data_IF_292265948775
#
_entry.id   IF_292265948775
#
_cell.length_a   1.000
_cell.length_b   1.000
_cell.length_c   1.000
_cell.angle_alpha   90.00
_cell.angle_beta   90.00
_cell.angle_gamma   90.00
#
_symmetry.space_group_name_H-M   'P 1'
#
loop_
_entity.id
_entity.type
_entity.pdbx_description
1 polymer ?
#
# COMPACT_ATOMS: atom_id res chain seq x y z
N UNK A 1 -0.15 18.24 8.64
CA UNK A 1 -1.21 18.31 8.21
C UNK A 1 -1.86 17.07 7.74
N UNK A 2 -2.73 16.77 8.52
CA UNK A 2 -3.29 15.44 8.26
C UNK A 2 -3.04 15.20 6.63
N UNK A 3 -3.29 14.08 5.67
CA UNK A 3 -3.31 13.57 4.54
C UNK A 3 -4.71 13.81 4.22
N UNK A 4 -5.35 14.19 3.39
CA UNK A 4 -6.42 14.46 2.48
C UNK A 4 -6.98 12.49 1.93
N UNK A 5 -8.23 12.59 2.84
CA UNK A 5 -8.77 11.29 2.50
C UNK A 5 -9.10 11.32 0.83
N UNK A 6 -8.35 9.64 -0.18
CA UNK A 6 -8.45 9.73 -1.32
C UNK A 6 -9.45 7.94 -1.70
N UNK A 7 -10.02 8.30 -2.79
CA UNK A 7 -10.69 6.99 -3.35
C UNK A 7 -9.67 6.04 -4.02
N UNK A 8 -10.83 4.67 -4.16
CA UNK A 8 -9.70 4.21 -5.24
C UNK A 8 -9.07 4.19 -6.50
N UNK A 9 -8.34 4.77 -7.32
CA UNK A 9 -8.46 4.91 -8.78
C UNK A 9 -9.46 4.51 -9.29
N UNK A 10 -9.97 5.73 -10.77
CA UNK A 10 -11.26 5.13 -11.58
C UNK A 10 -10.53 3.85 -12.48
N UNK A 11 -9.59 3.48 -12.46
CA UNK A 11 -9.21 1.89 -12.94
C UNK A 11 -8.77 0.81 -11.97
N UNK A 12 -9.45 1.31 -10.70
CA UNK A 12 -9.19 0.20 -9.51
C UNK A 12 -10.43 -0.77 -10.33
N UNK A 13 -10.21 -2.14 -10.22
CA UNK A 13 -11.28 -3.28 -10.57
C UNK A 13 -12.24 -3.35 -9.61
N UNK A 14 -13.87 -2.91 -9.88
CA UNK A 14 -14.69 -2.65 -9.09
C UNK A 14 -14.81 -3.59 -8.23
N UNK A 15 -14.03 -5.26 -9.24
CA UNK A 15 -14.95 -6.51 -7.80
C UNK A 15 -13.63 -6.84 -7.32
N UNK A 16 -12.05 -6.18 -7.58
CA UNK A 16 -11.75 -6.06 -6.48
C UNK A 16 -11.82 -5.42 -5.39
N UNK A 17 -12.11 -4.20 -5.60
CA UNK A 17 -12.26 -3.45 -4.86
C UNK A 17 -13.70 -3.04 -3.78
N UNK A 18 -14.75 -4.42 -4.44
CA UNK A 18 -15.79 -5.17 -3.23
C UNK A 18 -15.05 -6.07 -2.64
N UNK A 19 -13.96 -7.06 -3.68
CA UNK A 19 -13.55 -8.22 -2.45
C UNK A 19 -12.78 -7.48 -1.28
N UNK A 20 -12.08 -6.73 -1.97
CA UNK A 20 -11.20 -5.43 -0.65
C UNK A 20 -11.74 -5.00 0.62
N UNK A 21 -13.01 -4.53 0.09
CA UNK A 21 -14.14 -4.03 0.87
C UNK A 21 -14.80 -5.51 1.75
N UNK A 22 -15.13 -6.19 1.25
CA UNK A 22 -15.78 -7.66 2.10
C UNK A 22 -14.96 -7.69 3.26
N UNK A 23 -13.88 -8.16 2.92
CA UNK A 23 -12.60 -8.40 3.62
C UNK A 23 -12.84 -7.33 5.07
N UNK A 24 -12.22 -6.12 4.59
CA UNK A 24 -12.01 -4.99 5.66
C UNK A 24 -13.70 -4.78 6.46
N UNK A 25 -14.69 -5.50 6.28
CA UNK A 25 -15.97 -5.20 6.88
C UNK A 25 -16.03 -6.89 7.83
N UNK A 26 -15.75 -7.74 7.33
CA UNK A 26 -15.37 -8.84 7.90
C UNK A 26 -14.18 -8.44 9.40
N UNK A 27 -13.21 -7.82 9.03
CA UNK A 27 -12.51 -7.17 10.23
C UNK A 27 -13.25 -6.06 11.45
N UNK A 28 -13.69 -5.51 10.35
CA UNK A 28 -14.83 -4.05 11.23
C UNK A 28 -15.67 -4.86 12.04
N UNK A 29 -16.79 -5.96 11.69
CA UNK A 29 -17.65 -6.57 12.42
C UNK A 29 -16.98 -7.31 13.86
N UNK A 30 -15.52 -8.28 13.44
CA UNK A 30 -14.83 -8.31 14.39
C UNK A 30 -14.67 -7.27 15.61
N UNK A 31 -14.32 -5.99 15.34
CA UNK A 31 -14.02 -5.26 15.85
C UNK A 31 -15.20 -4.73 17.02
N UNK A 32 -16.39 -4.79 16.40
CA UNK A 32 -17.62 -4.10 17.04
C UNK A 32 -18.40 -3.81 18.57
N UNK A 33 -17.72 -5.26 19.26
CA UNK A 33 -17.24 -5.22 20.50
C UNK A 33 -16.50 -4.32 21.53
N UNK A 34 -15.73 -3.71 20.71
CA UNK A 34 -14.14 -2.94 21.50
C UNK A 34 -15.20 -1.57 21.76
N UNK A 35 -14.51 -1.13 23.51
CA UNK A 35 -15.51 -0.07 23.63
C UNK A 35 -14.79 0.93 22.90
N UNK A 36 -15.86 1.87 22.64
CA UNK A 36 -15.66 3.23 21.69
C UNK A 36 -14.28 4.15 22.22
N UNK A 37 -13.86 4.26 22.89
CA UNK A 37 -12.06 4.95 22.88
C UNK A 37 -11.25 4.48 22.82
N UNK A 38 -11.04 3.22 22.36
CA UNK A 38 -10.16 2.30 21.52
C UNK A 38 -10.32 2.45 19.88
N UNK A 39 -11.48 2.94 19.78
CA UNK A 39 -11.82 2.72 18.01
C UNK A 39 -11.57 4.52 17.65
N UNK A 40 -11.07 4.45 15.95
CA UNK A 40 -11.32 3.75 15.58
C UNK A 40 -9.65 2.73 15.46
N UNK A 41 -10.02 1.49 14.74
CA UNK A 41 -8.77 0.61 14.50
C UNK A 41 -8.56 1.51 12.98
N UNK A 42 -6.94 1.79 13.36
CA UNK A 42 -6.38 2.13 11.65
C UNK A 42 -5.79 0.65 11.10
N UNK A 43 -6.46 0.48 9.86
CA UNK A 43 -5.63 -0.47 9.10
C UNK A 43 -5.02 -0.13 8.17
N UNK A 44 -3.21 -0.41 8.25
CA UNK A 44 -2.35 0.35 7.01
C UNK A 44 -2.15 -0.65 6.08
N UNK A 45 -2.62 -0.40 4.81
CA UNK A 45 -2.29 -1.12 3.65
C UNK A 45 -1.18 -0.62 3.04
N UNK A 46 -0.63 -2.21 2.66
CA UNK A 46 0.57 -1.84 1.99
C UNK A 46 0.74 -2.96 0.55
N UNK A 47 1.67 -2.79 -0.05
CA UNK A 47 2.36 -4.06 -1.13
C UNK A 47 1.00 -3.56 -2.66
N UNK A 48 0.73 -5.14 -3.15
CA UNK A 48 0.38 -4.92 -3.84
C UNK A 48 -1.63 -4.58 -4.09
N UNK A 49 -2.26 -5.03 -2.95
CA UNK A 49 -3.31 -4.26 -2.70
C UNK A 49 -3.28 -2.92 -3.00
N UNK A 50 -2.39 -2.11 -1.96
CA UNK A 50 -2.36 -0.72 -2.03
C UNK A 50 -1.70 -0.10 -3.39
N UNK A 51 -0.89 -0.79 -4.11
CA UNK A 51 -0.28 -0.13 -5.62
C UNK A 51 -2.11 -0.36 -6.56
N UNK A 52 -2.46 -1.57 -6.56
CA UNK A 52 -3.89 -0.91 -6.99
C UNK A 52 -4.43 -0.30 -7.17
N UNK A 53 -5.38 -0.06 -5.68
CA UNK A 53 -5.99 0.99 -5.23
C UNK A 53 -5.41 2.53 -5.69
N UNK A 54 -4.37 2.09 -5.87
CA UNK A 54 -3.36 4.09 -6.03
C UNK A 54 -3.61 4.04 -7.71
N UNK A 55 -3.97 3.00 -8.50
CA UNK A 55 -3.05 3.04 -10.00
C UNK A 55 -4.18 2.32 -10.72
N UNK A 56 -5.15 1.59 -10.26
CA UNK A 56 -5.79 0.31 -11.33
C UNK A 56 -5.02 -0.18 -11.75
N UNK A 57 -3.67 -0.67 -11.64
CA UNK A 57 -2.69 -1.52 -12.79
C UNK A 57 -3.08 -2.63 -11.57
N UNK A 58 -2.18 -3.42 -11.66
CA UNK A 58 -1.34 -5.16 -11.18
C UNK A 58 -2.71 -5.30 -9.82
N UNK A 59 -2.84 -6.36 -10.40
CA UNK A 59 -3.80 -7.02 -9.28
C UNK A 59 -3.11 -7.79 -8.36
N UNK A 60 -3.65 -7.50 -7.46
CA UNK A 60 -2.73 -8.50 -5.80
C UNK A 60 -3.89 -9.38 -5.58
N UNK A 61 -3.41 -10.99 -5.23
CA UNK A 61 -4.26 -12.19 -4.95
C UNK A 61 -4.05 -11.91 -3.25
N UNK A 62 -3.46 -11.26 -2.41
CA UNK A 62 -2.93 -10.15 -1.01
C UNK A 62 -3.27 -9.46 -0.54
N UNK A 63 -3.96 -9.09 0.92
CA UNK A 63 -3.65 -7.72 1.18
C UNK A 63 -2.37 -7.71 2.40
N UNK A 64 -1.88 -7.28 1.92
CA UNK A 64 -0.60 -6.82 2.70
C UNK A 64 -1.28 -5.37 4.34
N UNK A 65 -1.19 -5.71 5.57
CA UNK A 65 -1.91 -4.69 5.95
C UNK A 65 -1.34 -4.93 7.47
N UNK A 66 -1.01 -4.07 7.86
CA UNK A 66 -0.88 -3.98 9.33
C UNK A 66 -1.93 -2.62 10.13
N UNK A 67 -1.84 -3.16 11.68
CA UNK A 67 -2.98 -2.59 12.51
C UNK A 67 -2.46 -1.42 13.28
N UNK A 68 -2.50 -0.30 14.05
CA UNK A 68 -2.34 0.65 14.89
C UNK A 68 -2.63 -0.01 16.39
N UNK A 69 -3.07 -1.42 16.69
CA UNK A 69 -2.86 -1.84 17.65
C UNK A 69 -3.18 -3.45 17.45
N UNK A 70 -3.33 -3.93 18.45
CA UNK A 70 -2.83 -5.61 18.16
C UNK A 70 -4.66 -5.74 18.35
N UNK A 71 -5.14 -6.87 17.26
CA UNK A 71 -6.21 -7.15 17.23
C UNK A 71 -6.02 -8.90 17.00
N UNK A 72 -7.09 -9.30 17.07
CA UNK A 72 -7.60 -10.93 16.56
C UNK A 72 -8.02 -10.43 15.60
N UNK A 73 -7.56 -11.46 14.52
CA UNK A 73 -8.16 -11.29 13.49
C UNK A 73 -9.63 -12.54 13.04
N UNK A 74 -10.48 -12.25 12.16
CA UNK A 74 -11.91 -13.25 12.01
C UNK A 74 -10.80 -14.68 11.32
N UNK A 75 -11.46 -15.56 11.55
CA UNK A 75 -10.42 -17.19 10.87
C UNK A 75 -11.12 -16.57 9.33
N UNK A 76 -12.01 -16.40 9.14
CA UNK A 76 -12.70 -16.18 7.40
C UNK A 76 -11.98 -14.82 6.63
N UNK A 77 -11.14 -14.33 6.21
CA UNK A 77 -10.69 -13.61 5.52
C UNK A 77 -10.06 -13.50 3.67
N UNK A 78 -10.95 -14.85 3.28
CA UNK A 78 -10.62 -14.83 2.01
C UNK A 78 -11.90 -14.52 1.31
N UNK A 79 -12.24 -14.13 0.08
CA UNK A 79 -12.65 -13.29 -0.69
C UNK A 79 -13.07 -14.08 -1.88
N UNK A 80 -13.41 -15.49 -2.25
CA UNK A 80 -13.55 -14.99 -4.00
C UNK A 80 -14.42 -14.34 -4.90
N UNK A 81 -14.11 -13.96 -6.21
CA UNK A 81 -14.79 -13.13 -7.24
C UNK A 81 -14.47 -13.42 -8.35
N UNK A 82 -15.13 -13.02 -9.22
CA UNK A 82 -15.01 -12.68 -10.75
C UNK A 82 -14.43 -11.72 -11.14
N UNK A 83 -13.38 -11.65 -11.91
CA UNK A 83 -12.86 -10.45 -12.74
C UNK A 83 -13.78 -10.30 -13.92
N UNK A 84 -13.42 -9.26 -14.38
CA UNK A 84 -14.15 -8.28 -15.97
C UNK A 84 -13.81 -9.58 -16.91
N UNK A 85 -13.03 -10.20 -16.90
CA UNK A 85 -13.21 -11.36 -17.90
C UNK A 85 -13.61 -12.72 -17.83
N UNK A 86 -14.43 -12.84 -16.52
CA UNK A 86 -14.85 -14.29 -16.22
C UNK A 86 -14.25 -14.78 -15.01
N UNK A 87 -12.82 -14.86 -15.12
CA UNK A 87 -12.01 -15.59 -14.28
C UNK A 87 -12.50 -15.42 -13.07
N UNK A 88 -12.50 -16.95 -12.07
CA UNK A 88 -12.63 -16.83 -10.80
C UNK A 88 -10.94 -16.70 -10.28
N UNK A 89 -11.22 -15.22 -9.37
CA UNK A 89 -10.26 -14.92 -8.58
C UNK A 89 -10.41 -14.75 -7.21
N UNK A 90 -9.29 -14.96 -6.07
CA UNK A 90 -9.54 -15.24 -4.78
C UNK A 90 -8.49 -14.29 -4.27
N UNK A 91 -9.00 -12.88 -3.44
CA UNK A 91 -8.23 -12.49 -2.86
C UNK A 91 -8.04 -12.61 -1.42
N UNK A 92 -7.39 -12.60 -0.13
CA UNK A 92 -7.14 -12.73 0.95
C UNK A 92 -5.96 -11.94 1.69
N UNK A 93 -6.47 -12.09 3.01
CA UNK A 93 -5.35 -11.34 4.14
C UNK A 93 -4.38 -12.21 4.24
N UNK A 94 -3.15 -11.76 4.18
CA UNK A 94 -2.00 -11.75 4.24
C UNK A 94 -1.67 -11.83 6.23
N UNK A 95 -1.91 -12.86 6.41
CA UNK A 95 -2.34 -13.09 8.27
C UNK A 95 -0.39 -13.18 8.64
N UNK A 96 0.63 -13.14 7.84
CA UNK A 96 1.77 -13.29 7.92
C UNK A 96 2.76 -11.95 7.62
N UNK A 97 2.10 -11.18 7.10
CA UNK A 97 2.60 -9.78 6.71
C UNK A 97 3.14 -9.65 7.85
N UNK A 98 4.57 -9.01 7.42
CA UNK A 98 5.00 -8.23 8.50
C UNK A 98 5.96 -7.34 8.27
N UNK A 99 6.09 -6.30 8.56
CA UNK A 99 6.76 -5.19 8.26
C UNK A 99 8.13 -4.23 8.68
N UNK A 100 8.29 -5.63 9.54
CA UNK A 100 9.98 -5.22 10.58
C UNK A 100 11.34 -5.30 9.68
N UNK A 101 10.77 -5.90 8.91
CA UNK A 101 11.86 -6.75 8.14
C UNK A 101 12.14 -5.49 7.09
N UNK A 102 11.07 -4.88 6.40
CA UNK A 102 10.97 -4.05 5.59
C UNK A 102 11.77 -2.41 5.96
N UNK A 103 12.18 -1.64 4.55
CA UNK A 103 12.94 -0.64 4.14
C UNK A 103 11.32 0.01 5.26
N UNK A 104 10.88 0.58 5.80
CA UNK A 104 10.11 1.76 6.16
C UNK A 104 10.86 3.07 6.97
N UNK A 105 10.02 4.02 6.55
CA UNK A 105 10.39 5.60 7.18
C UNK A 105 9.51 5.23 8.57
N UNK A 106 9.97 5.75 10.03
CA UNK A 106 9.67 5.70 11.26
C UNK A 106 7.65 6.40 11.15
N UNK A 107 7.69 7.82 10.01
CA UNK A 107 6.60 8.51 10.38
C UNK A 107 5.47 7.46 9.44
N UNK A 108 5.92 6.47 8.36
CA UNK A 108 5.49 5.82 7.09
C UNK A 108 3.91 6.07 7.67
N UNK A 109 3.35 5.51 9.18
CA UNK A 109 1.88 5.15 9.58
C UNK A 109 1.38 6.38 9.70
N UNK A 110 2.14 7.46 10.19
CA UNK A 110 1.41 8.56 10.48
C UNK A 110 1.37 9.62 8.94
N UNK A 111 2.13 9.27 7.88
CA UNK A 111 1.82 10.17 6.64
C UNK A 111 0.65 8.82 5.87
N UNK A 112 0.49 8.06 6.50
CA UNK A 112 -1.05 7.25 5.38
C UNK A 112 -1.45 7.88 5.38
N UNK A 113 -2.15 6.98 4.40
CA UNK A 113 -3.27 8.46 3.68
C UNK A 113 -4.42 7.73 3.84
N UNK A 114 -5.38 8.21 4.38
CA UNK A 114 -7.21 7.32 4.45
C UNK A 114 -7.59 7.24 2.89
N UNK A 115 -8.40 5.90 2.85
CA UNK A 115 -8.87 5.65 2.04
C UNK A 115 -10.62 5.31 2.54
N UNK A 116 -11.32 6.49 1.70
CA UNK A 116 -13.12 6.35 1.29
C UNK A 116 -13.64 5.23 0.48
N UNK A 117 -14.21 4.31 1.22
CA UNK A 117 -14.80 3.24 0.45
C UNK A 117 -16.18 3.16 0.89
N UNK A 118 -17.12 3.11 0.05
CA UNK A 118 -18.60 3.89 0.00
C UNK A 118 -18.86 1.54 0.56
N UNK A 119 -19.51 1.75 1.79
CA UNK A 119 -19.91 0.35 2.53
C UNK A 119 -19.16 0.53 3.75
N UNK A 120 -18.01 0.86 4.20
CA UNK A 120 -17.17 0.59 5.53
C UNK A 120 -17.60 2.08 5.97
N UNK A 121 -17.48 1.29 7.67
CA UNK A 121 -17.38 2.05 8.69
C UNK A 121 -16.02 2.52 9.22
N UNK A 122 -15.68 3.49 8.62
CA UNK A 122 -14.52 4.15 9.28
C UNK A 122 -14.13 4.56 11.09
N UNK A 123 -15.48 4.89 11.31
CA UNK A 123 -15.55 4.82 13.14
C UNK A 123 -15.20 3.66 13.69
N UNK A 124 -15.36 2.61 12.94
CA UNK A 124 -14.54 1.14 13.39
C UNK A 124 -13.52 0.48 13.34
N UNK A 125 -12.96 0.64 11.37
CA UNK A 125 -11.97 0.34 11.06
C UNK A 125 -11.58 1.64 9.82
N UNK A 126 -10.71 2.69 10.12
CA UNK A 126 -10.03 3.62 9.10
C UNK A 126 -9.06 2.99 8.23
N UNK A 127 -9.65 2.68 7.08
CA UNK A 127 -8.21 2.22 6.53
C UNK A 127 -7.12 2.98 5.71
N UNK A 128 -6.33 2.48 5.98
CA UNK A 128 -5.43 4.05 4.81
C UNK A 128 -4.31 2.92 4.46
N UNK A 129 -3.80 3.65 3.45
CA UNK A 129 -2.87 3.02 2.71
C UNK A 129 -1.57 3.75 3.23
N UNK A 130 -0.26 3.10 3.18
CA UNK A 130 0.73 3.98 2.74
C UNK A 130 0.96 4.91 2.38
N UNK A 131 1.70 5.93 2.54
CA UNK A 131 2.05 6.91 1.34
C UNK A 131 2.80 5.87 -0.13
N UNK A 132 2.06 6.85 -1.45
CA UNK A 132 2.50 6.33 -2.64
C UNK A 132 4.28 6.30 -2.29
N UNK A 133 4.75 6.95 -1.58
CA UNK A 133 6.34 7.50 -1.50
C UNK A 133 6.85 6.04 -0.52
N UNK A 134 6.24 5.85 0.78
CA UNK A 134 6.71 5.38 1.80
C UNK A 134 6.26 3.52 0.93
N UNK A 135 5.17 3.79 0.17
CA UNK A 135 5.14 1.95 -0.61
C UNK A 135 5.91 1.66 -1.55
N UNK A 136 6.52 2.74 -2.32
CA UNK A 136 7.75 3.01 -3.30
C UNK A 136 8.92 2.10 -2.33
N UNK A 137 9.36 3.03 -1.16
CA UNK A 137 10.13 2.99 0.11
C UNK A 137 10.33 1.50 0.15
N UNK A 138 9.14 0.47 0.75
CA UNK A 138 9.16 -0.76 1.39
C UNK A 138 9.69 -1.79 0.28
N UNK A 139 9.13 -1.64 -1.25
CA UNK A 139 9.76 -2.32 -2.20
C UNK A 139 11.44 -2.39 -2.69
N UNK A 140 11.92 -1.40 -1.49
CA UNK A 140 13.16 -1.43 -1.74
C UNK A 140 13.99 -2.71 -1.15
N UNK A 141 13.52 -2.93 0.23
CA UNK A 141 13.91 -4.41 1.19
C UNK A 141 14.19 -5.47 -0.20
N UNK A 142 13.23 -5.70 -0.65
CA UNK A 142 12.82 -7.14 -1.87
C UNK A 142 13.79 -6.62 -3.09
N UNK A 143 13.41 -5.69 -3.36
CA UNK A 143 13.87 -5.13 -4.88
C UNK A 143 13.91 -5.90 -5.79
N UNK A 144 12.59 -6.79 -6.51
CA UNK A 144 12.75 -7.47 -7.01
C UNK A 144 12.15 -7.25 -8.11
N UNK A 145 12.06 -8.00 -9.63
CA UNK A 145 11.66 -7.25 -10.87
C UNK A 145 10.38 -6.78 -10.85
N UNK A 146 9.49 -7.14 -10.22
CA UNK A 146 8.24 -6.82 -9.64
C UNK A 146 8.04 -5.71 -8.90
N UNK A 147 9.05 -5.54 -8.00
CA UNK A 147 9.14 -4.50 -7.18
C UNK A 147 9.74 -2.79 -8.23
N UNK A 148 10.33 -3.14 -8.66
CA UNK A 148 11.41 -2.16 -9.69
C UNK A 148 9.81 -1.92 -10.87
N UNK A 149 9.22 -2.68 -11.48
CA UNK A 149 7.53 -2.05 -12.27
C UNK A 149 6.53 -1.57 -11.00
N UNK A 150 6.35 -1.69 -10.28
CA UNK A 150 5.50 -1.20 -9.07
C UNK A 150 5.91 0.16 -8.87
N UNK A 151 7.52 0.50 -9.06
CA UNK A 151 7.52 1.72 -8.44
C UNK A 151 7.89 2.63 -9.18
N UNK A 152 8.62 2.03 -11.09
CA UNK A 152 7.55 2.85 -12.05
C UNK A 152 6.31 3.04 -12.25
N UNK A 153 5.88 1.86 -11.92
CA UNK A 153 4.19 2.84 -11.99
C UNK A 153 3.63 3.88 -11.20
N UNK A 154 3.80 3.79 -10.18
CA UNK A 154 3.84 4.87 -9.05
C UNK A 154 4.66 6.37 -9.72
N UNK A 155 5.90 6.21 -10.40
CA UNK A 155 6.20 7.20 -10.78
C UNK A 155 5.34 7.69 -12.66
N UNK A 156 5.15 6.56 -12.96
CA UNK A 156 4.72 7.22 -14.46
C UNK A 156 3.11 7.68 -14.10
N UNK A 157 2.48 7.31 -12.79
CA UNK A 157 1.20 7.89 -12.63
C UNK A 157 1.52 8.88 -11.39
N UNK A 158 2.65 9.88 -11.43
CA UNK A 158 3.24 11.04 -11.10
C UNK A 158 2.95 10.79 -9.42
N UNK A 159 2.87 10.10 -9.17
CA UNK A 159 2.63 9.88 -7.32
C UNK A 159 3.59 9.77 -6.37
N UNK A 160 4.86 9.84 -6.93
CA UNK A 160 6.21 9.90 -6.78
C UNK A 160 7.17 10.51 -7.30
N UNK A 161 7.92 11.13 -7.07
CA UNK A 161 9.13 11.74 -7.65
C UNK A 161 10.63 11.35 -7.25
N UNK A 162 11.92 11.49 -8.50
CA UNK A 162 12.55 10.75 -8.07
C UNK A 162 13.83 11.49 -6.84
N UNK A 163 13.54 12.80 -6.52
CA UNK A 163 14.60 13.58 -5.83
C UNK A 163 13.44 13.28 -4.28
N UNK A 164 12.43 13.14 -4.05
CA UNK A 164 11.37 12.80 -2.48
C UNK A 164 11.96 11.36 -2.30
N UNK A 165 12.00 10.11 -3.54
CA UNK A 165 12.10 8.71 -3.29
C UNK A 165 13.68 8.81 -2.63
N UNK A 166 14.28 9.42 -3.25
CA UNK A 166 15.90 9.42 -2.57
C UNK A 166 15.90 10.05 -1.06
N UNK A 167 15.66 11.22 -0.77
CA UNK A 167 15.48 11.61 0.27
C UNK A 167 14.47 11.03 1.45
N UNK A 168 13.47 10.37 1.00
CA UNK A 168 12.54 9.77 1.96
C UNK A 168 13.53 7.95 2.53
N UNK A 169 13.66 7.52 1.23
CA UNK A 169 14.33 6.19 1.29
C UNK A 169 15.69 6.03 2.12
N UNK A 170 16.34 7.28 2.41
CA UNK A 170 17.81 7.52 2.98
C UNK A 170 17.44 7.73 4.35
N UNK A 171 16.58 8.94 4.53
CA UNK A 171 15.94 9.23 5.99
C UNK A 171 15.57 7.44 6.47
N UNK A 172 14.69 6.65 6.19
CA UNK A 172 14.40 5.08 6.13
C UNK A 172 15.51 4.45 6.65
N UNK A 173 16.73 4.54 5.93
CA UNK A 173 17.93 3.60 6.37
C UNK A 173 18.66 3.89 7.93
N UNK A 174 18.11 5.17 8.58
CA UNK A 174 18.59 5.17 9.70
C UNK A 174 17.99 4.29 10.88
N UNK A 175 16.84 3.77 10.51
CA UNK A 175 16.22 2.85 11.38
C UNK A 175 16.24 1.47 10.76
N UNK A 176 17.15 1.48 9.59
CA UNK A 176 17.23 -0.28 9.04
C UNK A 176 18.02 -0.89 9.77
N UNK A 177 17.55 -2.26 10.12
CA UNK A 177 18.50 -3.36 10.68
C UNK A 177 19.17 -4.44 9.44
N UNK A 178 20.26 -4.42 9.16
CA UNK A 178 20.35 -5.41 7.50
C UNK A 178 21.48 -5.10 7.05
N UNK A 179 21.68 -5.56 5.89
CA UNK A 179 22.75 -4.73 4.83
C UNK A 179 21.99 -3.86 4.29
N UNK A 180 22.84 -2.59 4.79
CA UNK A 180 22.83 -1.18 4.26
C UNK A 180 23.21 -0.89 2.54
N UNK A 181 24.71 -1.56 2.73
CA UNK A 181 25.12 -1.21 1.32
C UNK A 181 23.76 -2.19 -0.24
N UNK A 182 23.50 -3.31 0.07
CA UNK A 182 22.13 -3.75 -0.65
C UNK A 182 21.61 -2.82 -0.80
N UNK A 183 20.76 -2.34 0.17
CA UNK A 183 19.93 -1.28 0.03
C UNK A 183 20.10 0.18 -0.52
N UNK A 184 21.48 0.38 -0.24
CA UNK A 184 21.95 1.39 -1.08
C UNK A 184 22.14 1.54 -2.52
N UNK A 185 22.43 0.21 -2.91
CA UNK A 185 22.42 0.29 -4.27
C UNK A 185 20.76 0.01 -4.69
N UNK A 186 20.14 -0.74 -3.66
CA UNK A 186 18.46 -0.55 -4.45
C UNK A 186 17.81 0.96 -4.49
N UNK A 187 18.30 1.62 -3.77
CA UNK A 187 17.92 3.25 -3.87
C UNK A 187 18.70 3.71 -4.55
N UNK A 188 20.05 3.53 -5.19
CA UNK A 188 20.41 4.55 -6.83
C UNK A 188 19.80 3.48 -7.85
N UNK A 189 19.02 2.41 -7.38
CA UNK A 189 18.44 2.15 -8.66
C UNK A 189 17.07 2.24 -9.01
N UNK A 190 16.48 2.28 -8.44
CA UNK A 190 15.08 3.15 -7.52
C UNK A 190 14.66 4.46 -8.19
N UNK A 191 16.01 5.16 -7.78
CA UNK A 191 15.97 6.58 -8.00
C UNK A 191 16.27 6.92 -9.76
N UNK A 192 17.16 6.03 -10.45
CA UNK A 192 17.16 6.09 -11.64
C UNK A 192 15.71 5.68 -12.48
N UNK A 193 14.96 4.90 -11.76
CA UNK A 193 13.93 4.24 -12.98
C UNK A 193 12.85 5.59 -12.57
N UNK A 194 12.88 6.22 -11.25
CA UNK A 194 11.60 7.42 -11.36
C UNK A 194 12.14 8.34 -12.08
N UNK A 195 13.41 8.90 -12.03
CA UNK A 195 14.22 9.67 -13.12
C UNK A 195 13.96 9.82 -14.31
N UNK A 196 14.31 8.12 -14.87
CA UNK A 196 13.71 8.18 -16.12
C UNK A 196 12.57 8.19 -16.94
N UNK A 197 11.44 7.53 -15.82
CA UNK A 197 10.42 8.25 -16.20
C UNK A 197 10.11 9.36 -16.42
N UNK A 198 10.57 10.59 -15.08
CA UNK A 198 10.30 11.97 -15.57
C UNK A 198 10.69 12.24 -16.44
N UNK A 199 11.92 12.08 -17.27
CA UNK A 199 12.61 12.69 -17.97
C UNK A 199 11.79 12.07 -19.26
N UNK A 200 11.31 10.89 -19.64
CA UNK A 200 10.31 10.81 -20.73
C UNK A 200 8.77 10.75 -20.73
N UNK A 201 8.17 11.60 -20.25
CA UNK A 201 7.22 12.26 -19.54
C UNK A 201 6.89 14.14 -19.86
N UNK A 202 8.35 13.92 -19.55
CA UNK A 202 8.26 15.80 -19.66
C UNK A 202 8.89 15.94 -21.72
N UNK A 203 9.52 14.90 -22.39
CA UNK A 203 9.81 14.96 -23.91
C UNK A 203 8.40 14.73 -24.24
N UNK A 204 7.03 14.02 -23.89
CA UNK A 204 5.76 13.63 -24.46
C UNK A 204 4.64 15.21 -23.96
N UNK A 205 5.37 15.83 -23.26
CA UNK A 205 4.38 17.10 -23.50
C UNK A 205 4.80 18.17 -23.88
N UNK A 206 5.60 18.14 -24.40
CA UNK A 206 6.59 19.39 -25.43
C UNK A 206 5.88 19.40 -27.11
#
# INVERSE_FOLDING_TARGET
MPASPIRPDPNARPEYVAAFLEIANRIASSLSGLPRRVLPIRMYVAGGAALHLYTGERVSRDVDATFSRRIALPENLEVAYRDADGAARLLYFDRQFNDTLGLLHEDAYDDSVPLLLEGSDSTVLEIRLLSALDLAVSKLGRFSGQDREDIATLARRKLIGSAALRQRAQAALGGYVGDTARIMGAIQSAVRIVADVEARSAKQGT
#
